data_IF_096109014282
#
_entry.id   IF_096109014282
#
_cell.length_a   1.000
_cell.length_b   1.000
_cell.length_c   1.000
_cell.angle_alpha   90.00
_cell.angle_beta   90.00
_cell.angle_gamma   90.00
#
_symmetry.space_group_name_H-M   'P 1'
#
loop_
_entity.id
_entity.type
_entity.pdbx_description
1 polymer ?
#
# COMPACT_ATOMS: atom_id res chain seq x y z
N UNK A 1 52.75 -34.48 32.77
CA UNK A 1 51.54 -34.36 32.68
C UNK A 1 50.91 -32.81 31.83
N UNK A 2 50.39 -32.92 30.95
CA UNK A 2 49.94 -31.67 29.92
C UNK A 2 48.70 -31.55 29.59
N UNK A 3 48.14 -30.77 30.32
CA UNK A 3 46.50 -30.37 30.00
C UNK A 3 46.34 -29.65 28.69
N UNK A 4 45.82 -30.59 27.71
CA UNK A 4 45.52 -29.60 26.75
C UNK A 4 44.33 -28.46 26.70
N UNK A 5 44.36 -27.73 26.19
CA UNK A 5 43.09 -26.55 26.49
C UNK A 5 42.45 -26.79 25.11
N UNK A 6 41.11 -27.19 24.63
CA UNK A 6 40.39 -27.36 23.89
C UNK A 6 40.02 -26.14 23.23
N UNK A 7 40.05 -25.15 22.55
CA UNK A 7 39.31 -23.86 22.48
C UNK A 7 38.01 -24.29 21.11
N UNK A 8 36.83 -23.77 21.81
CA UNK A 8 35.83 -23.65 20.91
C UNK A 8 35.15 -22.20 20.18
N UNK A 9 34.94 -22.90 18.79
CA UNK A 9 35.16 -22.35 17.55
C UNK A 9 33.87 -21.58 17.66
N UNK A 10 34.03 -20.67 17.33
CA UNK A 10 32.72 -19.62 17.80
C UNK A 10 31.62 -19.71 15.94
N UNK A 11 30.93 -19.74 15.79
CA UNK A 11 29.72 -19.61 15.03
C UNK A 11 29.86 -18.73 14.15
N UNK A 12 30.52 -18.26 13.10
CA UNK A 12 30.28 -16.42 12.56
C UNK A 12 29.27 -17.37 11.14
N UNK A 13 28.07 -16.88 11.50
CA UNK A 13 27.18 -16.93 10.20
C UNK A 13 25.75 -16.13 10.10
N UNK A 14 25.80 -14.76 11.07
CA UNK A 14 24.17 -13.99 11.22
C UNK A 14 24.44 -12.42 11.12
N UNK A 15 25.35 -12.02 10.34
CA UNK A 15 26.06 -10.54 10.34
C UNK A 15 26.07 -10.45 9.23
N UNK A 16 25.95 -10.88 8.04
CA UNK A 16 25.76 -10.30 6.94
C UNK A 16 25.05 -10.09 5.81
N UNK A 17 23.67 -10.68 6.28
CA UNK A 17 22.26 -10.48 5.50
C UNK A 17 21.43 -9.34 6.18
N UNK A 18 21.49 -8.75 6.93
CA UNK A 18 21.11 -7.40 7.91
C UNK A 18 21.71 -6.35 7.05
N UNK A 19 23.03 -5.85 7.00
CA UNK A 19 23.68 -5.08 6.17
C UNK A 19 23.03 -4.55 4.72
N UNK A 20 22.80 -5.22 4.20
CA UNK A 20 22.29 -4.94 2.87
C UNK A 20 21.04 -4.83 2.62
N UNK A 21 20.10 -5.07 3.55
CA UNK A 21 18.53 -4.77 3.34
C UNK A 21 18.24 -3.45 4.36
N UNK A 22 19.50 -3.03 4.76
CA UNK A 22 19.44 -1.26 5.60
C UNK A 22 19.67 -0.65 4.63
N UNK A 23 20.88 -0.38 3.18
CA UNK A 23 21.36 0.14 2.56
C UNK A 23 19.85 -0.02 1.30
N UNK A 24 19.50 -0.65 0.74
CA UNK A 24 18.22 -0.65 0.09
C UNK A 24 16.90 0.66 0.41
N UNK A 25 16.88 0.45 2.29
CA UNK A 25 15.71 1.52 2.85
C UNK A 25 16.59 2.73 3.08
N UNK A 26 17.81 2.66 2.85
CA UNK A 26 18.69 4.14 2.92
C UNK A 26 18.31 4.64 1.21
N UNK A 27 18.70 4.09 0.04
CA UNK A 27 18.59 4.34 -1.16
C UNK A 27 17.02 4.91 -1.25
N UNK A 28 16.29 4.46 -0.51
CA UNK A 28 14.75 5.18 -0.91
C UNK A 28 14.39 6.04 -0.14
N UNK A 29 15.26 6.78 0.79
CA UNK A 29 15.07 7.69 1.59
C UNK A 29 16.38 8.48 1.11
N UNK A 30 17.06 8.10 0.05
CA UNK A 30 18.06 8.84 -0.31
C UNK A 30 17.97 10.07 -1.69
N UNK A 31 16.59 9.15 -2.28
CA UNK A 31 15.61 9.50 -3.32
C UNK A 31 16.64 10.70 -4.39
N UNK A 32 17.88 10.50 -4.52
CA UNK A 32 18.84 11.50 -5.82
C UNK A 32 19.83 11.00 -5.73
N UNK A 33 19.47 10.45 -7.18
CA UNK A 33 20.65 10.41 -8.29
C UNK A 33 20.28 10.10 -9.75
N UNK A 34 20.40 10.67 -10.43
CA UNK A 34 20.61 11.10 -11.90
C UNK A 34 20.39 9.50 -12.25
N UNK A 35 19.10 9.91 -13.73
CA UNK A 35 19.11 8.80 -14.76
C UNK A 35 18.81 9.58 -15.78
N UNK A 36 20.44 9.03 -16.73
CA UNK A 36 19.73 9.92 -17.86
C UNK A 36 18.63 9.28 -18.83
N UNK A 37 17.99 10.57 -19.17
CA UNK A 37 16.55 9.92 -19.82
C UNK A 37 16.81 9.72 -21.47
N UNK A 38 16.13 7.87 -21.31
CA UNK A 38 16.06 7.55 -22.50
C UNK A 38 15.03 7.98 -23.46
N UNK A 39 15.21 7.91 -24.68
CA UNK A 39 13.66 8.10 -25.31
C UNK A 39 12.78 7.15 -25.08
N UNK A 40 11.34 7.70 -24.66
CA UNK A 40 10.40 6.80 -24.62
C UNK A 40 9.79 6.43 -25.73
N UNK A 41 9.81 5.30 -26.40
CA UNK A 41 9.12 4.99 -27.76
C UNK A 41 7.64 5.17 -27.37
N UNK A 42 7.00 5.38 -28.13
CA UNK A 42 5.58 6.12 -28.36
C UNK A 42 4.76 4.98 -27.90
N UNK A 43 4.03 5.66 -26.56
CA UNK A 43 2.95 4.74 -25.77
C UNK A 43 1.54 4.56 -26.76
N UNK A 44 0.94 3.51 -27.20
CA UNK A 44 0.15 3.43 -28.04
C UNK A 44 -0.35 4.29 -27.36
N UNK A 45 -1.57 4.99 -28.22
CA UNK A 45 -3.05 6.18 -27.52
C UNK A 45 -3.57 4.99 -26.63
N UNK A 46 -4.20 4.68 -25.20
CA UNK A 46 -5.19 4.64 -24.63
C UNK A 46 -6.48 4.70 -25.93
N UNK A 47 -7.34 3.66 -26.20
CA UNK A 47 -8.68 3.74 -26.29
C UNK A 47 -9.56 4.69 -25.01
N UNK A 48 -10.09 5.31 -25.80
CA UNK A 48 -11.01 5.22 -24.37
C UNK A 48 -12.50 5.04 -24.46
N UNK A 49 -12.50 4.68 -22.86
CA UNK A 49 -13.17 3.88 -22.56
C UNK A 49 -14.76 3.69 -22.89
N UNK A 50 -15.03 2.69 -22.63
CA UNK A 50 -16.64 2.53 -23.91
C UNK A 50 -17.82 3.36 -22.99
N UNK A 51 -18.29 4.21 -23.65
CA UNK A 51 -19.15 5.67 -23.42
C UNK A 51 -20.17 4.40 -22.66
N UNK A 52 -20.27 3.36 -22.47
CA UNK A 52 -21.44 2.69 -21.70
C UNK A 52 -21.38 2.53 -20.18
N UNK A 53 -20.05 2.42 -19.84
CA UNK A 53 -20.09 1.81 -18.53
C UNK A 53 -20.28 3.20 -17.87
N UNK A 54 -20.93 3.22 -16.54
CA UNK A 54 -21.02 4.53 -15.70
C UNK A 54 -19.83 4.66 -15.36
N UNK A 55 -18.65 5.78 -15.32
CA UNK A 55 -17.75 6.36 -15.01
C UNK A 55 -17.60 5.89 -13.34
N UNK A 56 -16.54 4.66 -13.30
CA UNK A 56 -16.36 4.43 -11.84
C UNK A 56 -15.68 5.48 -10.88
N UNK A 57 -15.53 5.07 -9.42
CA UNK A 57 -15.04 6.12 -8.66
C UNK A 57 -13.24 6.47 -9.28
N UNK A 58 -13.22 7.42 -9.04
CA UNK A 58 -11.88 8.28 -9.36
C UNK A 58 -10.72 7.11 -8.67
N UNK A 59 -9.40 6.85 -9.34
CA UNK A 59 -8.18 6.29 -8.86
C UNK A 59 -7.30 7.43 -8.24
N UNK A 60 -7.16 7.35 -6.70
CA UNK A 60 -5.83 8.39 -5.75
C UNK A 60 -4.43 7.43 -6.05
N UNK A 61 -3.80 8.35 -5.96
CA UNK A 61 -2.32 8.06 -6.09
C UNK A 61 -1.25 8.30 -5.14
N UNK A 62 -0.38 8.24 -4.49
CA UNK A 62 0.42 9.21 -3.65
C UNK A 62 1.31 9.15 -4.06
N UNK A 63 2.05 10.08 -4.59
CA UNK A 63 2.99 10.76 -5.91
C UNK A 63 4.14 10.99 -4.94
N UNK A 64 4.73 9.96 -4.25
CA UNK A 64 5.72 10.26 -3.42
C UNK A 64 6.70 10.79 -3.26
N UNK A 65 7.48 10.93 -4.72
CA UNK A 65 8.60 11.76 -5.34
C UNK A 65 8.43 12.89 -5.47
N UNK A 66 7.15 13.26 -5.62
CA UNK A 66 6.81 14.62 -5.79
C UNK A 66 5.74 15.37 -4.76
N UNK A 67 6.21 15.04 -3.41
CA UNK A 67 5.38 14.84 -2.40
C UNK A 67 3.77 15.49 -2.27
N UNK A 68 2.99 14.78 -3.31
CA UNK A 68 1.19 14.97 -3.65
C UNK A 68 0.74 13.58 -3.51
N UNK A 69 -0.72 13.90 -3.49
CA UNK A 69 -1.85 12.82 -3.95
C UNK A 69 -2.33 13.51 -5.29
N UNK A 70 -2.53 12.44 -6.35
CA UNK A 70 -3.33 12.80 -7.28
C UNK A 70 -4.40 11.85 -7.34
N UNK A 71 -5.14 12.72 -8.35
CA UNK A 71 -6.73 11.55 -8.85
C UNK A 71 -6.61 11.61 -10.04
N UNK A 72 -7.12 10.42 -11.07
CA UNK A 72 -7.03 10.29 -11.89
C UNK A 72 -8.63 9.77 -12.10
N UNK A 73 -9.61 10.23 -13.05
CA UNK A 73 -11.24 10.20 -13.27
C UNK A 73 -11.21 8.61 -14.44
N UNK A 74 -11.93 8.44 -13.65
CA UNK A 74 -11.99 6.83 -14.81
C UNK A 74 -12.90 7.06 -16.12
N UNK A 75 -13.30 8.27 -16.39
CA UNK A 75 -13.59 8.41 -17.85
C UNK A 75 -12.81 8.92 -18.50
N UNK A 76 -11.55 8.89 -17.66
CA UNK A 76 -10.41 9.34 -18.52
C UNK A 76 -10.06 10.98 -18.73
N UNK A 77 -10.98 11.66 -18.17
CA UNK A 77 -10.64 12.93 -17.95
C UNK A 77 -9.22 13.13 -17.32
N UNK A 78 -9.09 14.70 -17.32
CA UNK A 78 -7.67 15.20 -16.71
C UNK A 78 -7.41 14.57 -14.90
N UNK A 79 -6.28 14.24 -14.79
CA UNK A 79 -5.77 13.98 -13.25
C UNK A 79 -5.05 15.63 -12.63
N UNK A 80 -5.87 15.40 -11.67
CA UNK A 80 -6.06 16.88 -10.23
C UNK A 80 -5.63 15.98 -10.05
N UNK A 81 -4.76 17.34 -8.55
CA UNK A 81 -3.92 16.95 -7.46
C UNK A 81 -5.23 17.67 -6.68
N UNK A 82 -4.94 16.16 -5.52
CA UNK A 82 -5.85 16.35 -4.37
C UNK A 82 -5.04 17.54 -3.32
N UNK A 83 -5.89 18.66 -2.63
CA UNK A 83 -5.43 19.44 -1.72
C UNK A 83 -5.17 19.17 -0.41
N UNK A 84 -4.58 18.50 -0.35
CA UNK A 84 -2.96 18.48 0.55
C UNK A 84 -2.45 19.33 1.00
N UNK A 85 -1.95 20.00 2.22
CA UNK A 85 -0.90 20.90 2.53
C UNK A 85 0.43 20.19 3.04
N UNK A 86 1.46 20.88 2.87
CA UNK A 86 2.85 19.75 3.37
C UNK A 86 2.99 18.91 3.54
N UNK A 87 2.70 18.04 2.59
CA UNK A 87 3.32 17.02 2.19
C UNK A 87 4.39 16.35 1.97
N UNK A 88 4.98 15.58 2.87
CA UNK A 88 6.37 15.22 2.22
C UNK A 88 6.65 13.38 2.31
N UNK A 89 6.48 12.76 1.11
CA UNK A 89 6.82 11.42 1.10
C UNK A 89 5.66 10.58 1.00
N UNK A 90 4.42 10.86 0.77
CA UNK A 90 2.97 10.44 1.25
C UNK A 90 3.21 9.13 0.53
N UNK A 91 2.51 7.84 1.22
CA UNK A 91 2.36 6.72 1.22
C UNK A 91 1.20 5.87 1.28
N UNK A 92 0.67 5.43 2.09
CA UNK A 92 -0.59 4.69 2.40
C UNK A 92 -1.18 6.08 2.78
N UNK A 93 -2.85 4.98 1.93
CA UNK A 93 -3.57 5.71 1.99
C UNK A 93 -5.13 4.97 2.13
N UNK A 94 -5.88 5.36 2.59
CA UNK A 94 -7.69 4.59 3.21
C UNK A 94 -8.75 5.77 2.97
N UNK A 95 -9.76 5.09 2.73
CA UNK A 95 -11.42 6.01 2.90
C UNK A 95 -11.80 5.41 3.74
N UNK A 96 -12.79 6.23 4.68
CA UNK A 96 -13.84 5.87 5.80
C UNK A 96 -15.44 5.89 4.77
N UNK A 97 -16.15 5.45 5.45
CA UNK A 97 -17.39 5.23 4.93
C UNK A 97 -17.91 6.80 4.96
N UNK A 98 -17.75 7.54 5.36
CA UNK A 98 -17.99 9.19 5.29
C UNK A 98 -17.26 9.79 4.00
N UNK A 99 -16.53 9.14 3.87
CA UNK A 99 -15.96 9.77 2.38
C UNK A 99 -14.96 10.62 2.94
N UNK A 100 -14.06 10.84 4.15
CA UNK A 100 -12.88 11.14 4.73
C UNK A 100 -11.40 9.98 3.91
N UNK A 101 -10.61 11.25 3.37
CA UNK A 101 -9.65 10.30 2.70
C UNK A 101 -8.29 10.79 3.76
N UNK A 102 -7.69 10.08 4.56
CA UNK A 102 -6.37 9.51 5.30
C UNK A 102 -5.19 9.40 4.22
N UNK A 103 -3.78 9.90 4.54
CA UNK A 103 -2.86 9.95 4.20
C UNK A 103 -1.75 9.61 5.39
N UNK A 104 -0.73 9.05 4.97
CA UNK A 104 0.38 8.92 5.93
C UNK A 104 1.29 9.61 4.99
N UNK A 105 1.81 10.60 5.61
CA UNK A 105 2.39 11.64 5.29
C UNK A 105 3.86 11.24 5.99
N UNK A 106 4.09 10.46 5.51
CA UNK A 106 5.45 9.14 5.89
C UNK A 106 6.90 10.27 6.46
N UNK A 107 7.50 11.64 5.29
CA UNK A 107 8.38 12.15 5.64
C UNK A 107 7.85 13.19 7.35
N UNK A 108 6.87 13.64 7.44
CA UNK A 108 6.19 14.38 8.58
C UNK A 108 6.26 13.70 9.62
N UNK A 109 6.26 12.02 9.89
CA UNK A 109 5.66 10.99 10.74
C UNK A 109 4.26 11.20 11.38
N UNK A 110 3.19 11.44 10.25
CA UNK A 110 2.00 11.93 10.95
C UNK A 110 1.26 11.34 9.68
N UNK A 111 -0.02 11.04 10.11
CA UNK A 111 -1.26 10.97 9.04
C UNK A 111 -1.79 12.44 8.91
N UNK A 112 -2.45 12.41 8.08
CA UNK A 112 -3.90 13.58 7.65
C UNK A 112 -5.09 13.40 7.09
N UNK A 113 -5.78 13.95 7.10
CA UNK A 113 -6.75 13.46 6.93
C UNK A 113 -7.92 14.92 6.61
N UNK A 114 -8.65 14.55 5.06
CA UNK A 114 -8.95 15.50 4.35
C UNK A 114 -10.47 15.08 4.51
N UNK A 115 -11.67 16.18 4.61
CA UNK A 115 -12.53 15.92 4.75
C UNK A 115 -13.54 15.56 3.34
N UNK A 116 -14.62 14.48 3.38
CA UNK A 116 -15.07 14.51 1.47
C UNK A 116 -15.94 16.06 1.00
N UNK A 117 -16.05 17.09 2.05
CA UNK A 117 -16.29 18.39 1.12
C UNK A 117 -14.99 19.19 0.72
N UNK A 118 -13.58 18.84 0.54
CA UNK A 118 -12.25 19.13 0.79
C UNK A 118 -12.01 20.14 1.18
N UNK A 119 -12.40 20.13 2.65
CA UNK A 119 -12.39 21.20 3.40
C UNK A 119 -10.76 21.36 4.25
N UNK A 120 -10.89 21.86 5.45
CA UNK A 120 -9.37 21.97 5.80
C UNK A 120 -8.80 20.64 6.73
N UNK A 121 -7.74 20.30 5.92
CA UNK A 121 -7.29 18.54 6.61
C UNK A 121 -7.00 18.96 8.23
N UNK A 122 -6.97 17.88 8.99
CA UNK A 122 -6.52 17.78 9.85
C UNK A 122 -5.38 16.74 10.23
N UNK A 123 -4.42 16.78 11.53
CA UNK A 123 -4.06 15.72 11.63
C UNK A 123 -4.76 14.58 12.64
N UNK A 124 -4.40 13.47 12.27
CA UNK A 124 -5.17 12.08 12.88
C UNK A 124 -4.39 12.28 14.68
N UNK A 125 -4.96 11.56 15.23
CA UNK A 125 -4.65 12.11 16.66
C UNK A 125 -3.67 11.08 17.16
N UNK A 126 -2.49 10.21 16.09
CA UNK A 126 -1.80 9.47 16.75
C UNK A 126 -0.44 10.18 16.96
N UNK A 127 -0.01 9.31 18.54
CA UNK A 127 1.43 9.99 18.43
C UNK A 127 2.62 9.38 18.39
N UNK A 128 3.94 9.17 18.74
CA UNK A 128 4.80 8.59 18.60
C UNK A 128 5.28 7.63 17.10
N UNK A 129 4.57 7.81 16.07
CA UNK A 129 4.70 7.59 15.39
C UNK A 129 5.68 7.78 14.27
N UNK A 130 6.36 7.00 13.33
CA UNK A 130 7.73 6.86 12.71
C UNK A 130 7.61 6.13 11.93
N UNK A 131 7.61 7.05 10.40
CA UNK A 131 7.33 6.42 8.96
C UNK A 131 6.43 5.81 9.11
N UNK A 132 4.72 6.24 9.13
CA UNK A 132 4.02 5.55 9.11
C UNK A 132 3.59 5.18 7.68
N UNK A 133 3.61 3.99 7.04
CA UNK A 133 3.22 3.61 5.55
C UNK A 133 2.02 3.41 5.45
N UNK A 134 1.55 1.66 5.19
CA UNK A 134 0.06 1.61 5.39
C UNK A 134 -0.72 1.65 6.41
N UNK A 135 -2.22 2.24 5.37
CA UNK A 135 -3.43 2.72 6.27
C UNK A 135 -4.50 1.71 5.85
N UNK A 136 -5.14 1.33 6.53
CA UNK A 136 -6.34 0.34 6.34
C UNK A 136 -7.55 1.54 7.43
N UNK A 137 -8.79 1.06 6.69
CA UNK A 137 -9.76 1.78 7.60
C UNK A 137 -10.84 0.44 7.88
N UNK A 138 -11.35 0.38 9.48
CA UNK A 138 -12.38 -0.81 9.43
C UNK A 138 -13.99 -0.43 9.44
N UNK A 139 -14.92 -1.67 9.52
CA UNK A 139 -16.26 -1.29 9.14
C UNK A 139 -16.89 -0.13 10.51
N UNK A 140 -15.89 0.20 11.56
CA UNK A 140 -16.52 1.08 12.76
C UNK A 140 -15.51 1.93 12.40
N UNK A 141 -14.80 2.59 11.62
CA UNK A 141 -14.33 3.79 11.33
C UNK A 141 -13.10 3.82 12.14
N UNK A 142 -12.39 2.80 12.63
CA UNK A 142 -11.16 2.76 13.45
C UNK A 142 -10.22 3.10 12.21
N UNK A 143 -8.96 3.43 12.48
CA UNK A 143 -7.80 3.72 11.43
C UNK A 143 -7.17 3.11 12.15
N UNK A 144 -6.00 1.93 11.27
CA UNK A 144 -4.90 1.07 11.70
C UNK A 144 -4.07 2.06 10.90
N UNK A 145 -2.50 1.82 10.97
CA UNK A 145 -1.57 2.65 10.75
C UNK A 145 -0.09 1.62 10.86
N UNK A 146 0.08 1.20 9.63
CA UNK A 146 1.72 0.65 9.70
C UNK A 146 2.81 1.25 10.05
N UNK A 147 3.17 1.13 11.20
CA UNK A 147 4.13 2.42 12.19
C UNK A 147 5.40 1.56 12.22
N UNK A 148 6.01 1.88 10.69
CA UNK A 148 6.84 1.12 9.96
C UNK A 148 8.21 0.92 11.24
N UNK A 149 8.94 2.03 11.21
CA UNK A 149 9.91 2.45 12.01
C UNK A 149 9.97 2.18 13.47
N UNK A 150 8.86 1.56 14.02
CA UNK A 150 8.43 1.83 15.40
C UNK A 150 8.09 0.15 15.63
N UNK A 151 7.98 -1.27 14.50
CA UNK A 151 7.86 -2.32 13.93
C UNK A 151 6.61 -2.87 14.85
N UNK A 152 5.16 -2.24 14.83
CA UNK A 152 4.16 -2.32 15.25
C UNK A 152 3.26 -1.93 14.19
N UNK A 153 1.94 -2.14 14.48
CA UNK A 153 0.71 -1.36 14.04
C UNK A 153 -0.23 -0.76 14.97
N UNK A 154 -0.84 0.33 15.19
CA UNK A 154 -1.30 1.51 15.55
C UNK A 154 -2.54 0.88 15.53
N UNK A 155 -3.64 0.95 16.02
CA UNK A 155 -4.63 1.68 15.89
C UNK A 155 -5.93 2.94 16.85
N UNK A 156 -6.13 3.80 15.63
CA UNK A 156 -6.62 4.74 15.93
C UNK A 156 -8.52 4.69 16.13
N UNK A 157 -8.39 4.71 17.41
CA UNK A 157 -10.33 4.61 17.39
C UNK A 157 -10.68 5.65 16.70
N UNK A 158 -11.94 5.24 16.52
CA UNK A 158 -12.88 6.46 15.32
C UNK A 158 -13.81 6.84 16.42
N UNK A 159 -14.45 6.35 17.75
CA UNK A 159 -14.32 7.33 18.92
C UNK A 159 -13.34 7.66 19.98
N UNK A 160 -13.78 8.54 20.03
CA UNK A 160 -12.43 9.55 21.33
C UNK A 160 -11.74 9.70 20.73
N UNK A 161 -10.75 9.48 19.67
CA UNK A 161 -9.57 9.06 19.29
C UNK A 161 -8.33 8.26 19.84
N UNK A 162 -8.65 7.60 20.73
CA UNK A 162 -8.18 6.44 21.82
C UNK A 162 -7.04 6.03 20.78
N UNK A 163 -5.47 5.77 21.18
CA UNK A 163 -4.71 5.21 20.46
C UNK A 163 -4.49 3.70 21.33
N UNK A 164 -4.23 3.08 20.21
CA UNK A 164 -3.80 1.42 21.03
C UNK A 164 -2.41 0.86 20.13
N UNK A 165 -2.25 -0.22 20.87
CA UNK A 165 -1.07 -1.04 19.66
C UNK A 165 -1.68 -2.62 19.41
N UNK A 166 -1.84 -2.89 18.13
CA UNK A 166 -2.17 -4.04 17.55
C UNK A 166 -1.17 -5.22 17.96
N UNK A 167 -2.33 -6.19 18.67
CA UNK A 167 -1.16 -6.86 19.50
C UNK A 167 -0.72 -8.02 18.33
N UNK A 168 0.36 -7.83 17.82
CA UNK A 168 1.45 -8.57 17.28
C UNK A 168 3.07 -8.73 18.01
N UNK A 169 3.47 -9.78 17.09
CA UNK A 169 4.58 -10.21 17.33
C UNK A 169 5.80 -10.43 16.42
N UNK A 170 6.82 -10.17 16.76
CA UNK A 170 8.29 -10.26 15.68
C UNK A 170 8.08 -9.23 14.17
N UNK A 171 7.32 -8.30 13.94
CA UNK A 171 6.98 -7.45 12.78
C UNK A 171 8.38 -6.63 12.60
N UNK A 172 9.03 -6.63 11.69
CA UNK A 172 9.63 -6.23 11.05
C UNK A 172 9.85 -4.94 10.00
N UNK A 173 9.35 -3.93 10.05
CA UNK A 173 8.82 -2.84 9.34
C UNK A 173 7.71 -2.68 8.86
N UNK A 174 6.91 -3.34 9.14
CA UNK A 174 5.76 -3.59 8.23
C UNK A 174 4.85 -2.28 7.57
N UNK A 175 4.55 -2.94 6.08
CA UNK A 175 4.13 -1.92 5.42
C UNK A 175 2.93 -1.64 4.68
N UNK A 176 2.49 -2.75 4.58
CA UNK A 176 0.87 -2.65 3.65
C UNK A 176 -0.22 -3.93 4.77
N UNK A 177 -1.47 -3.16 4.61
CA UNK A 177 -2.02 -3.46 5.66
C UNK A 177 -3.33 -3.81 4.93
N UNK A 178 -3.75 -4.42 5.10
CA UNK A 178 -5.33 -5.21 4.40
C UNK A 178 -6.10 -5.52 5.53
N UNK A 179 -7.77 -5.13 5.65
CA UNK A 179 -8.69 -5.61 6.77
C UNK A 179 -9.63 -6.37 5.84
N UNK A 180 -10.01 -7.73 6.72
CA UNK A 180 -10.97 -8.64 6.43
C UNK A 180 -12.55 -7.68 6.29
N UNK A 181 -13.71 -7.92 6.28
CA UNK A 181 -15.28 -7.42 6.47
C UNK A 181 -15.30 -7.53 8.01
N UNK A 182 -14.60 -8.76 8.24
CA UNK A 182 -15.16 -9.47 10.00
C UNK A 182 -14.18 -8.65 10.78
N UNK A 183 -12.68 -8.15 10.51
CA UNK A 183 -11.99 -7.48 11.11
C UNK A 183 -10.23 -8.11 11.80
N UNK A 184 -10.79 -9.44 10.60
CA UNK A 184 -8.98 -9.79 10.47
C UNK A 184 -7.97 -8.63 9.79
N UNK A 185 -6.96 -8.64 10.06
CA UNK A 185 -5.68 -8.06 9.74
C UNK A 185 -4.72 -8.61 9.23
N UNK A 186 -4.28 -8.15 8.11
CA UNK A 186 -3.20 -8.76 7.02
C UNK A 186 -2.32 -7.46 6.93
N UNK A 187 -0.95 -7.85 7.21
CA UNK A 187 -0.26 -6.98 7.55
C UNK A 187 1.12 -7.56 6.67
N UNK A 188 1.98 -7.03 5.78
CA UNK A 188 3.45 -7.01 5.05
C UNK A 188 4.59 -6.88 6.13
N UNK A 189 4.86 -7.83 6.69
CA UNK A 189 6.39 -7.83 7.87
C UNK A 189 7.70 -7.68 6.51
N UNK A 190 7.91 -6.89 5.79
CA UNK A 190 8.36 -6.42 4.60
C UNK A 190 9.73 -7.23 4.79
N UNK A 191 10.37 -7.14 6.11
CA UNK A 191 11.98 -7.18 5.99
C UNK A 191 11.85 -8.87 6.61
N UNK A 192 10.85 -9.36 6.99
CA UNK A 192 10.79 -11.20 7.50
C UNK A 192 10.07 -11.69 6.16
N UNK A 193 10.12 -11.12 4.94
CA UNK A 193 9.84 -11.81 3.60
C UNK A 193 8.45 -12.13 3.74
N UNK A 194 7.48 -12.32 4.71
CA UNK A 194 6.27 -12.72 5.20
C UNK A 194 5.04 -11.84 4.55
N UNK A 195 3.70 -12.33 5.19
CA UNK A 195 2.71 -11.65 5.71
C UNK A 195 2.39 -12.47 6.56
N UNK A 196 1.43 -11.55 7.55
CA UNK A 196 1.08 -12.23 8.92
C UNK A 196 -0.42 -11.70 9.16
N UNK A 197 -1.63 -12.38 9.74
CA UNK A 197 -3.02 -12.78 9.36
C UNK A 197 -3.33 -12.14 11.28
N UNK A 198 -3.70 -11.36 11.38
CA UNK A 198 -3.69 -10.85 12.70
C UNK A 198 -5.15 -11.21 13.23
N UNK A 199 -5.72 -12.12 14.14
CA UNK A 199 -7.30 -12.22 14.41
C UNK A 199 -7.99 -11.04 15.07
N UNK A 200 -9.53 -10.85 14.50
CA UNK A 200 -10.28 -9.55 15.35
C UNK A 200 -10.33 -9.74 16.39
N UNK A 201 -10.82 -10.61 17.41
CA UNK A 201 -10.84 -11.22 18.39
C UNK A 201 -9.90 -11.10 19.30
N UNK A 202 -8.40 -10.89 18.89
CA UNK A 202 -7.14 -11.26 19.60
C UNK A 202 -6.80 -12.41 20.08
N UNK A 203 -7.36 -13.05 19.43
CA UNK A 203 -7.03 -14.66 19.62
C UNK A 203 -5.68 -14.86 18.76
N UNK A 204 -5.46 -14.04 18.36
CA UNK A 204 -3.49 -14.34 17.88
C UNK A 204 -3.29 -14.04 16.36
N UNK A 205 -1.86 -14.22 16.35
CA UNK A 205 -1.30 -13.67 15.10
C UNK A 205 -0.72 -15.38 14.12
N UNK A 206 -0.90 -15.62 12.98
CA UNK A 206 -0.67 -16.66 12.35
C UNK A 206 0.14 -16.19 10.80
N UNK A 207 1.10 -16.84 10.32
CA UNK A 207 1.58 -16.26 9.24
C UNK A 207 1.06 -16.77 7.86
N UNK A 208 0.33 -15.85 6.86
CA UNK A 208 -0.13 -16.51 5.62
C UNK A 208 0.77 -17.48 5.00
N UNK A 209 0.42 -18.70 4.52
CA UNK A 209 0.67 -19.59 3.66
C UNK A 209 1.28 -19.23 2.52
N UNK A 210 2.20 -18.52 1.84
CA UNK A 210 3.15 -18.31 0.87
C UNK A 210 4.43 -19.18 0.73
N UNK A 211 5.43 -19.02 -0.61
CA UNK A 211 6.15 -19.33 -1.09
C UNK A 211 7.13 -18.31 -1.84
N UNK A 212 8.09 -17.72 -1.13
CA UNK A 212 9.13 -17.39 -1.75
C UNK A 212 8.74 -15.82 -2.35
N UNK A 213 8.30 -15.45 -1.45
CA UNK A 213 8.17 -13.88 -0.93
C UNK A 213 9.24 -13.12 -0.76
N UNK A 214 9.36 -11.74 -1.32
CA UNK A 214 10.36 -10.87 -0.95
C UNK A 214 10.36 -9.34 -0.56
N UNK A 215 10.38 -8.89 0.59
CA UNK A 215 9.97 -7.53 0.61
C UNK A 215 8.68 -7.12 0.24
N UNK A 216 7.38 -7.46 0.71
CA UNK A 216 6.28 -7.55 0.30
C UNK A 216 6.25 -5.97 1.12
N UNK A 217 4.81 -5.85 0.29
CA UNK A 217 4.67 -4.29 0.61
C UNK A 217 2.96 -4.14 0.17
N UNK A 218 2.69 -3.56 -0.49
CA UNK A 218 1.11 -3.55 -0.75
C UNK A 218 -0.09 -4.77 -0.65
N UNK A 219 -1.11 -4.65 0.09
CA UNK A 219 -1.95 -5.60 0.13
C UNK A 219 -3.29 -5.07 -0.60
N UNK A 220 -3.97 -6.10 -1.12
CA UNK A 220 -5.39 -5.81 -1.25
C UNK A 220 -6.10 -7.02 -0.90
N UNK A 221 -7.40 -6.92 -0.72
CA UNK A 221 -7.86 -7.95 -0.73
C UNK A 221 -9.30 -7.99 -1.92
N UNK A 222 -9.76 -8.79 -2.62
CA UNK A 222 -10.86 -9.06 -3.91
C UNK A 222 -12.25 -9.26 -2.14
N UNK A 223 -13.51 -9.16 -2.85
CA UNK A 223 -14.50 -9.43 -2.30
C UNK A 223 -14.55 -10.93 -2.08
N UNK A 224 -14.08 -11.68 -2.33
CA UNK A 224 -13.96 -13.25 -2.23
C UNK A 224 -12.98 -13.59 -1.34
N UNK A 225 -12.20 -12.99 -0.90
CA UNK A 225 -11.54 -12.78 0.43
C UNK A 225 -10.07 -13.16 -0.11
N UNK A 226 -9.63 -13.48 -1.31
CA UNK A 226 -8.10 -13.33 -1.91
C UNK A 226 -7.43 -12.20 -1.66
N UNK A 227 -6.57 -12.72 -1.50
CA UNK A 227 -5.36 -11.43 -0.88
C UNK A 227 -4.45 -11.45 -1.78
N UNK A 228 -4.18 -9.98 -2.58
CA UNK A 228 -3.00 -9.73 -3.73
C UNK A 228 -1.90 -9.24 -2.56
N UNK A 229 -0.73 -9.44 -3.06
CA UNK A 229 0.36 -8.86 -2.63
C UNK A 229 1.20 -8.53 -3.81
N UNK A 230 1.63 -7.56 -3.39
CA UNK A 230 2.95 -6.90 -3.92
C UNK A 230 4.30 -7.43 -3.46
N UNK A 231 4.75 -8.31 -4.19
CA UNK A 231 6.18 -9.22 -3.82
C UNK A 231 7.10 -8.04 -4.77
N UNK A 232 7.53 -7.12 -3.77
CA UNK A 232 8.61 -5.91 -4.32
C UNK A 232 9.81 -6.55 -4.76
N UNK A 233 10.07 -6.93 -3.89
CA UNK A 233 11.80 -7.56 -4.11
C UNK A 233 12.16 -8.44 -5.38
N UNK A 234 10.65 -9.42 -5.72
CA UNK A 234 10.86 -10.21 -7.04
C UNK A 234 9.87 -9.52 -8.44
N UNK A 235 9.49 -8.11 -7.90
CA UNK A 235 9.15 -7.57 -9.43
C UNK A 235 7.96 -8.24 -9.70
N UNK A 236 6.60 -8.82 -8.71
CA UNK A 236 5.27 -9.52 -9.11
C UNK A 236 4.66 -9.04 -8.33
N UNK A 237 3.05 -9.28 -8.41
CA UNK A 237 2.20 -9.62 -7.75
C UNK A 237 1.69 -11.06 -7.02
N UNK A 238 1.78 -11.34 -6.45
CA UNK A 238 1.25 -12.61 -6.10
C UNK A 238 -0.25 -12.63 -5.56
N UNK A 239 -0.96 -13.69 -5.84
CA UNK A 239 -2.29 -13.94 -5.05
C UNK A 239 -2.31 -14.85 -4.74
N UNK A 240 -2.94 -14.91 -3.69
CA UNK A 240 -3.44 -16.21 -2.24
C UNK A 240 -4.47 -16.29 -2.04
N UNK A 241 -5.43 -17.54 -2.53
CA UNK A 241 -6.55 -17.91 -2.44
C UNK A 241 -7.23 -17.80 -1.10
N UNK A 242 -8.21 -17.59 -0.54
CA UNK A 242 -9.02 -17.22 0.47
C UNK A 242 -8.52 -18.78 1.58
N UNK A 243 -8.72 -19.01 2.70
CA UNK A 243 -8.51 -20.15 3.34
C UNK A 243 -7.18 -21.39 2.88
N UNK A 244 -6.14 -20.34 2.64
CA UNK A 244 -4.65 -20.90 1.96
C UNK A 244 -5.10 -21.92 0.85
N UNK A 245 -5.63 -21.51 0.00
CA UNK A 245 -6.41 -22.62 -1.13
C UNK A 245 -5.27 -22.65 -2.23
N UNK A 246 -4.20 -21.89 -2.06
CA UNK A 246 -2.80 -21.89 -3.12
C UNK A 246 -2.43 -20.73 -3.53
N UNK A 247 -1.40 -20.33 -3.88
CA UNK A 247 -0.53 -19.06 -4.73
C UNK A 247 -0.41 -19.37 -6.15
N UNK A 248 -0.69 -17.97 -6.67
CA UNK A 248 -0.57 -18.19 -8.16
C UNK A 248 0.65 -16.27 -7.99
N UNK A 249 0.65 -16.24 -9.14
CA UNK A 249 1.59 -15.37 -9.69
C UNK A 249 0.43 -14.53 -10.70
N UNK A 250 -0.26 -13.14 -10.10
CA UNK A 250 -0.59 -12.25 -11.20
C UNK A 250 -0.13 -12.24 -12.71
N UNK A 251 -0.75 -12.24 -14.42
CA UNK A 251 0.31 -12.36 -15.24
C UNK A 251 0.17 -10.70 -15.23
N UNK A 252 1.45 -10.43 -15.07
CA UNK A 252 2.02 -8.80 -15.48
C UNK A 252 3.54 -8.73 -16.03
N UNK A 253 3.38 -7.70 -16.73
CA UNK A 253 4.96 -7.62 -17.36
C UNK A 253 5.53 -6.54 -17.03
N UNK A 254 7.04 -6.49 -16.90
CA UNK A 254 8.16 -5.40 -16.69
C UNK A 254 7.54 -4.84 -15.39
N UNK A 255 7.15 -5.06 -14.40
CA UNK A 255 7.09 -4.36 -13.32
C UNK A 255 8.54 -4.36 -12.49
N UNK A 256 8.69 -3.14 -11.77
CA UNK A 256 9.90 -2.79 -11.01
C UNK A 256 9.68 -2.30 -9.86
N UNK A 257 9.84 -2.68 -8.57
CA UNK A 257 9.44 -2.48 -7.44
C UNK A 257 7.91 -1.94 -7.00
N UNK A 258 6.93 -2.69 -7.62
CA UNK A 258 5.48 -3.14 -6.99
C UNK A 258 5.39 -2.26 -6.16
N UNK A 259 4.99 -1.47 -5.21
CA UNK A 259 4.15 -0.66 -3.70
C UNK A 259 3.45 -1.01 -3.89
N UNK A 260 1.97 -0.20 -3.93
CA UNK A 260 0.87 -0.18 -3.81
C UNK A 260 -0.01 -0.98 -4.68
N UNK A 261 -1.49 -1.43 -4.04
CA UNK A 261 -2.02 -2.38 -4.49
C UNK A 261 -3.62 -1.66 -4.40
N UNK A 262 -4.75 -1.96 -5.48
CA UNK A 262 -5.57 -0.92 -5.34
C UNK A 262 -7.19 -2.69 -6.53
N UNK A 263 -7.57 -2.34 -5.56
CA UNK A 263 -9.19 -3.32 -6.60
C UNK A 263 -10.40 -2.16 -6.86
N UNK A 264 -10.58 -2.53 -8.02
CA UNK A 264 -12.46 -1.67 -8.02
C UNK A 264 -12.73 -2.88 -7.85
N UNK A 265 -14.52 -1.89 -8.36
CA UNK A 265 -15.52 -3.03 -7.95
C UNK A 265 -15.75 -4.26 -9.12
N UNK A 266 -15.44 -3.97 -10.05
CA UNK A 266 -14.88 -5.24 -10.79
C UNK A 266 -13.98 -6.36 -11.05
N UNK A 267 -13.04 -5.47 -9.60
CA UNK A 267 -12.03 -6.98 -9.43
C UNK A 267 -10.69 -6.22 -10.39
N UNK A 268 -11.19 -5.58 -11.33
CA UNK A 268 -9.47 -5.53 -11.46
C UNK A 268 -8.43 -4.74 -10.56
N UNK A 269 -7.41 -4.97 -10.63
CA UNK A 269 -6.08 -4.77 -10.42
C UNK A 269 -5.43 -3.78 -10.60
N UNK A 270 -5.01 -2.73 -9.65
CA UNK A 270 -4.35 -2.00 -10.24
C UNK A 270 -3.14 -1.76 -9.10
N UNK A 271 -1.79 -1.53 -9.68
CA UNK A 271 -1.05 -1.53 -9.74
C UNK A 271 0.08 -0.52 -9.45
N UNK A 272 0.55 0.25 -8.31
CA UNK A 272 1.60 1.48 -8.22
C UNK A 272 3.19 0.53 -8.68
N UNK A 273 3.39 0.77 -9.91
CA UNK A 273 4.55 0.17 -10.37
C UNK A 273 6.00 1.44 -10.10
N UNK A 274 6.31 1.18 -8.65
CA UNK A 274 7.18 2.49 -7.96
C UNK A 274 8.44 2.62 -9.07
N UNK A 275 9.62 1.92 -9.12
CA UNK A 275 10.75 2.34 -10.02
C UNK A 275 9.96 2.50 -11.60
N UNK A 276 9.00 2.22 -12.28
CA UNK A 276 8.84 2.80 -13.56
C UNK A 276 7.82 3.73 -13.57
N UNK A 277 7.64 4.71 -11.90
CA UNK A 277 6.68 5.84 -12.09
C UNK A 277 5.68 5.78 -13.11
N UNK A 278 5.11 4.73 -12.83
CA UNK A 278 3.54 4.21 -13.32
C UNK A 278 3.13 4.28 -12.66
N UNK A 279 1.25 4.01 -12.67
CA UNK A 279 0.67 2.56 -11.93
C UNK A 279 -0.36 1.78 -13.85
N UNK A 280 -0.37 0.80 -13.46
CA UNK A 280 -0.93 0.12 -14.53
C UNK A 280 -2.23 -1.04 -13.80
N UNK A 281 -2.64 -1.26 -14.67
CA UNK A 281 -4.39 -2.03 -14.62
C UNK A 281 -3.93 -2.90 -15.23
N UNK A 282 -4.46 -4.23 -14.37
CA UNK A 282 -4.54 -5.80 -14.53
C UNK A 282 -6.05 -6.34 -14.66
N UNK A 283 -6.84 -6.44 -15.82
CA UNK A 283 -8.49 -7.34 -15.38
C UNK A 283 -8.19 -8.79 -15.16
N UNK A 284 -9.12 -9.20 -14.43
CA UNK A 284 -9.13 -10.27 -13.81
C UNK A 284 -9.58 -11.50 -14.72
N UNK A 285 -10.10 -11.12 -15.94
CA UNK A 285 -11.00 -11.81 -16.92
C UNK A 285 -9.45 -12.12 -18.35
N UNK A 286 -8.25 -11.56 -17.83
CA UNK A 286 -7.36 -11.57 -18.91
C UNK A 286 -7.44 -10.78 -19.96
N UNK A 287 -7.81 -9.51 -20.05
CA UNK A 287 -7.44 -8.46 -20.59
C UNK A 287 -6.54 -7.80 -20.61
N UNK A 288 -5.17 -8.39 -20.72
CA UNK A 288 -3.89 -8.15 -20.63
C UNK A 288 -3.26 -6.20 -19.50
N UNK A 289 -2.25 -6.13 -19.78
CA UNK A 289 -1.69 -5.55 -18.68
C UNK A 289 -2.31 -4.10 -19.43
N UNK A 290 -2.65 -2.81 -18.70
CA UNK A 290 -2.64 -1.48 -19.84
C UNK A 290 -1.76 -0.62 -18.44
N UNK A 291 -1.20 0.62 -19.16
CA UNK A 291 -0.65 1.88 -18.65
C UNK A 291 -1.49 2.83 -18.38
N UNK A 292 -2.01 3.05 -17.09
CA UNK A 292 -2.74 4.51 -17.48
C UNK A 292 -2.38 5.58 -17.25
N UNK A 293 -2.98 6.40 -18.00
CA UNK A 293 -2.74 8.09 -18.28
C UNK A 293 -2.32 9.26 -17.60
N UNK A 294 -2.01 8.52 -16.26
CA UNK A 294 -1.21 9.38 -15.12
C UNK A 294 0.09 10.09 -16.09
N UNK A 295 0.32 11.43 -15.10
CA UNK A 295 1.67 12.10 -16.17
C UNK A 295 2.46 12.80 -14.94
N UNK A 296 3.74 12.85 -15.22
CA UNK A 296 4.60 13.24 -13.87
C UNK A 296 5.22 12.47 -12.86
N UNK A 297 4.38 10.93 -12.56
CA UNK A 297 4.60 10.69 -11.19
C UNK A 297 6.32 10.39 -10.79
N UNK A 298 6.79 9.92 -10.05
CA UNK A 298 7.68 10.04 -9.60
C UNK A 298 7.36 9.21 -8.22
N UNK A 299 8.09 7.84 -8.10
CA UNK A 299 7.89 7.06 -7.14
C UNK A 299 6.34 6.75 -6.39
N UNK A 300 5.56 6.76 -7.56
CA UNK A 300 3.88 6.31 -7.00
C UNK A 300 3.95 5.09 -5.88
N UNK A 301 3.57 4.99 -5.18
CA UNK A 301 3.23 4.36 -3.84
C UNK A 301 1.91 3.93 -3.08
N UNK A 302 1.00 4.37 -2.62
CA UNK A 302 -0.25 4.23 -2.28
C UNK A 302 -1.01 4.23 -3.56
N UNK A 303 -2.12 3.47 -3.80
CA UNK A 303 -3.46 3.61 -4.72
C UNK A 303 -4.79 3.41 -3.27
N UNK A 304 -5.85 4.09 -3.73
CA UNK A 304 -7.07 4.11 -2.99
C UNK A 304 -7.92 4.39 -3.99
N UNK A 305 -9.50 3.55 -3.84
CA UNK A 305 -10.71 4.03 -4.58
C UNK A 305 -11.61 4.62 -3.34
N UNK A 306 -11.90 5.62 -3.34
CA UNK A 306 -13.28 6.07 -2.71
C UNK A 306 -14.58 5.28 -2.68
N UNK A 307 -15.10 5.19 -1.38
CA UNK A 307 -16.19 4.21 -1.44
C UNK A 307 -17.59 4.80 -2.18
N UNK A 308 -18.15 3.71 -2.64
CA UNK A 308 -19.41 3.92 -3.73
C UNK A 308 -20.47 5.10 -2.86
N UNK A 309 -20.30 5.05 -1.32
CA UNK A 309 -21.11 6.61 -1.03
C UNK A 309 -20.46 7.68 -1.09
N UNK A 310 -19.27 7.76 -1.17
CA UNK A 310 -18.35 9.67 -1.31
C UNK A 310 -18.35 9.87 -2.83
N UNK A 311 -19.57 9.34 -3.86
CA UNK A 311 -18.93 10.20 -5.05
C UNK A 311 -19.80 11.83 -4.98
N UNK A 312 -18.24 12.41 -5.60
CA UNK A 312 -18.96 13.94 -5.61
C UNK A 312 -20.10 14.05 -7.00
N UNK A 313 -20.94 14.00 -6.61
CA UNK A 313 -21.64 14.80 -8.03
C UNK A 313 -23.64 14.27 -7.43
N UNK A 314 -23.58 13.38 -6.76
CA UNK A 314 -25.20 13.07 -6.49
C UNK A 314 -26.20 13.17 -4.85
N UNK A 315 -25.40 14.31 -4.51
CA UNK A 315 -26.10 14.94 -3.52
C UNK A 315 -27.05 16.26 -4.27
N UNK A 316 -28.61 15.83 -4.31
CA UNK A 316 -29.33 17.07 -4.78
C UNK A 316 -30.21 16.42 -6.08
N UNK A 317 -31.16 15.44 -6.54
CA UNK A 317 -32.01 16.10 -6.73
C UNK A 317 -33.10 14.93 -5.81
N UNK A 318 -33.80 15.34 -4.91
CA UNK A 318 -34.61 14.99 -4.04
C UNK A 318 -35.21 16.26 -3.84
N UNK A 319 -36.19 16.61 -4.57
CA UNK A 319 -37.68 17.37 -4.53
C UNK A 319 -38.52 17.16 -4.60
#
# INVERSE_FOLDING_TARGET
>A
MTAGSRTLGSPAGAGRTTRWRRARWQALAAGLLLLAALPVGAAGAAQPGDPRSPAGPPLYVSDYGNNRVVALPSDGGDQTTVPFDGLVRPTGMAWDAAGRLYVSDTGNNRVLVLPPDGGEQSVVPAVGLSRPLGLAVGRTGDLYIADSFNDRVVKVSAVGGGQTTVPTTGLLHPWGLALEPDGDLYVSDFVNDRVVKVAADGSGQSTVPTVGLSQPTGLALNAAGDLYIADSGNNRVVKVLVGGGGQSTVPTTGLSDPLGLALDGSGSLYVADGFNNRVVRVRETGGGQVTLPFTGLNTPTGLAFPPASARPGEAGDRG
#
